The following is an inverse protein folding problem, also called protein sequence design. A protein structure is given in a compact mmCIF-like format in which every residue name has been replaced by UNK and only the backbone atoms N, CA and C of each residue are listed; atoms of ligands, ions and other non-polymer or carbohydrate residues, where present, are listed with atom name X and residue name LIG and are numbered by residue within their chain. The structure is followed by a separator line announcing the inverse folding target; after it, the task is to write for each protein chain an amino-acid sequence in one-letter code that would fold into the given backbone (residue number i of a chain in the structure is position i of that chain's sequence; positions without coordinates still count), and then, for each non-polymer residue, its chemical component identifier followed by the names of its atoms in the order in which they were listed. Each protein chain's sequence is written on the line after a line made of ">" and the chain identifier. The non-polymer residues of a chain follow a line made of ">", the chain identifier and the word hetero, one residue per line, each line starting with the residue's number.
data_IF_859273003697
#
_entry.id   IF_859273003697
#
_cell.length_a   1.000
_cell.length_b   1.000
_cell.length_c   1.000
_cell.angle_alpha   90.00
_cell.angle_beta   90.00
_cell.angle_gamma   90.00
#
_symmetry.space_group_name_H-M   'P 1'
#
loop_
_entity.id
_entity.type
_entity.pdbx_description
1 polymer ?
#
# COMPACT_ATOMS: atom_id res chain seq x y z
N UNK A 1 8.06 0.03 8.02
CA UNK A 1 9.18 1.34 7.74
C UNK A 1 10.06 0.96 9.00
N UNK A 2 12.07 0.87 9.15
CA UNK A 2 12.55 0.29 9.75
C UNK A 2 11.93 -1.13 10.80
N UNK A 3 11.70 -2.02 10.13
CA UNK A 3 11.23 -3.14 10.43
C UNK A 3 9.62 -3.12 11.06
N UNK A 4 8.96 -1.79 11.51
CA UNK A 4 8.13 -1.88 11.83
C UNK A 4 6.49 -1.26 10.71
N UNK A 5 5.03 -1.82 11.06
CA UNK A 5 4.15 -1.37 10.13
C UNK A 5 3.79 -0.12 11.15
N UNK A 6 3.85 1.15 9.91
CA UNK A 6 3.83 2.41 10.01
C UNK A 6 2.63 2.49 8.85
N UNK A 7 1.83 3.63 9.74
CA UNK A 7 0.76 4.33 8.57
C UNK A 7 1.28 5.14 7.80
N UNK A 8 0.80 5.65 6.77
CA UNK A 8 1.03 6.58 5.51
C UNK A 8 0.19 6.55 4.75
N UNK A 9 0.02 7.93 3.99
CA UNK A 9 -0.62 7.93 2.72
C UNK A 9 -0.11 8.70 1.94
N UNK A 10 -0.60 8.53 0.24
CA UNK A 10 0.15 9.15 -1.03
C UNK A 10 -0.68 10.79 -0.91
N UNK A 11 0.28 11.31 -0.97
CA UNK A 11 -0.38 12.38 -1.13
C UNK A 11 0.23 13.54 -2.53
N UNK A 12 -1.22 14.41 -2.83
CA UNK A 12 -2.49 14.58 -2.32
C UNK A 12 -3.19 13.88 -2.58
N UNK A 13 -3.85 12.74 -2.10
CA UNK A 13 -5.14 12.18 -2.03
C UNK A 13 -6.65 13.16 -1.96
N UNK A 14 -6.74 13.80 -3.36
CA UNK A 14 -8.04 14.75 -2.91
C UNK A 14 -9.36 14.37 -2.16
N UNK A 15 -9.71 12.58 -3.11
CA UNK A 15 -10.17 12.09 -2.44
C UNK A 15 -10.63 11.59 -0.71
N UNK A 16 -9.58 11.95 -0.22
CA UNK A 16 -9.52 11.66 0.77
C UNK A 16 -10.81 12.33 2.06
N UNK A 17 -11.02 13.87 1.59
CA UNK A 17 -11.70 14.41 2.23
C UNK A 17 -13.23 13.48 2.25
N UNK A 18 -13.96 13.21 1.17
CA UNK A 18 -14.83 12.05 0.65
C UNK A 18 -14.85 10.69 1.68
N UNK A 19 -13.66 10.77 1.46
CA UNK A 19 -13.65 9.41 2.24
C UNK A 19 -13.66 9.10 3.48
N UNK A 20 -13.56 10.18 4.37
CA UNK A 20 -13.48 10.36 5.90
C UNK A 20 -15.01 11.00 6.02
N UNK A 21 -15.89 11.43 4.95
CA UNK A 21 -16.77 11.80 5.20
C UNK A 21 -17.84 10.08 5.15
N UNK A 22 -17.18 9.43 3.94
CA UNK A 22 -17.51 8.03 3.97
C UNK A 22 -18.00 7.30 5.15
N UNK A 23 -16.64 7.54 5.93
CA UNK A 23 -16.48 6.94 7.47
C UNK A 23 -16.94 7.14 7.87
N UNK A 24 -17.46 8.63 8.21
CA UNK A 24 -18.51 9.31 9.38
C UNK A 24 -19.76 8.67 9.34
N UNK A 25 -20.19 8.52 7.82
CA UNK A 25 -21.39 7.82 7.51
C UNK A 25 -21.68 6.37 7.77
N UNK A 26 -20.87 5.93 7.47
CA UNK A 26 -20.35 4.74 8.00
C UNK A 26 -20.67 4.85 9.82
N UNK A 27 -19.69 5.60 10.25
CA UNK A 27 -20.10 5.56 12.15
C UNK A 27 -21.34 5.94 12.53
N UNK A 28 -22.09 7.03 12.01
CA UNK A 28 -23.54 7.18 12.03
C UNK A 28 -24.68 5.97 11.77
N UNK A 29 -24.57 5.62 11.05
CA UNK A 29 -24.89 4.52 10.52
C UNK A 29 -25.02 2.71 11.53
N UNK A 30 -23.88 2.81 12.22
CA UNK A 30 -23.34 1.88 13.07
C UNK A 30 -23.96 2.57 14.50
N UNK A 31 -23.59 3.84 14.91
CA UNK A 31 -24.89 4.20 16.34
C UNK A 31 -26.53 3.98 16.51
N UNK A 32 -26.71 3.93 14.94
CA UNK A 32 -28.21 3.37 14.48
C UNK A 32 -28.55 2.02 14.65
N UNK A 33 -27.46 1.32 14.85
CA UNK A 33 -27.74 -0.50 15.01
C UNK A 33 -27.78 -0.60 13.59
N UNK A 34 -27.15 0.05 12.29
CA UNK A 34 -26.83 -0.73 11.12
C UNK A 34 -25.53 -0.97 10.75
N UNK A 35 -25.11 -2.58 10.55
CA UNK A 35 -23.94 -2.80 10.57
C UNK A 35 -23.33 -2.09 9.24
N UNK A 36 -22.87 -1.27 9.19
CA UNK A 36 -22.18 -0.73 7.86
C UNK A 36 -20.77 -0.40 8.55
N UNK A 37 -19.75 -1.15 7.57
CA UNK A 37 -18.36 -0.96 7.48
C UNK A 37 -17.21 -0.55 6.00
N UNK A 38 -16.89 0.59 6.34
CA UNK A 38 -15.78 1.28 5.73
C UNK A 38 -14.64 -0.08 5.59
N UNK A 39 -14.07 -0.33 4.81
CA UNK A 39 -12.45 -1.10 4.36
C UNK A 39 -11.47 0.23 3.84
N UNK A 40 -10.71 0.56 5.18
CA UNK A 40 -9.58 1.31 4.06
C UNK A 40 -8.55 0.09 3.50
N UNK A 41 -8.23 0.02 2.26
CA UNK A 41 -7.33 -0.71 1.96
C UNK A 41 -5.91 0.17 1.13
N UNK A 42 -4.84 -0.68 0.83
CA UNK A 42 -3.91 -0.35 1.14
C UNK A 42 -3.93 0.49 -0.49
N UNK A 43 -2.83 0.82 -1.31
CA UNK A 43 -2.47 1.42 -2.52
C UNK A 43 -2.71 0.17 -2.94
N UNK A 44 -3.37 0.34 -4.38
CA UNK A 44 -2.47 -0.67 -5.86
C UNK A 44 -2.74 0.35 -6.99
N UNK A 45 -2.25 -0.34 -8.03
CA UNK A 45 -2.52 0.16 -9.32
C UNK A 45 -4.11 -0.59 -10.39
N UNK A 46 -4.48 0.38 -10.20
CA UNK A 46 -5.92 -0.12 -11.07
C UNK A 46 -6.00 1.01 -12.28
N UNK A 47 -6.95 1.15 -13.40
CA UNK A 47 -6.84 2.04 -14.07
C UNK A 47 -6.77 3.07 -13.69
N UNK A 48 -7.92 3.22 -12.43
CA UNK A 48 -8.38 4.49 -11.55
C UNK A 48 -7.07 5.25 -11.01
N UNK A 49 -6.30 4.40 -10.85
CA UNK A 49 -4.78 4.69 -10.28
C UNK A 49 -3.55 5.11 -11.23
N UNK A 50 -3.42 4.67 -12.26
CA UNK A 50 -1.93 4.74 -13.01
C UNK A 50 -2.00 6.03 -13.64
N UNK A 51 -2.75 7.16 -13.22
CA UNK A 51 -2.21 8.69 -13.62
C UNK A 51 -1.52 8.91 -12.51
N UNK A 52 -1.30 8.30 -11.51
CA UNK A 52 -0.80 9.09 -9.91
C UNK A 52 0.48 8.21 -10.06
N UNK A 53 1.63 8.65 -10.73
CA UNK A 53 3.09 8.28 -10.65
C UNK A 53 3.61 8.48 -9.32
N UNK A 54 4.07 7.41 -8.77
CA UNK A 54 4.49 7.23 -7.29
C UNK A 54 3.36 7.45 -6.23
N UNK A 55 1.79 6.91 -6.36
CA UNK A 55 1.32 6.15 -5.96
C UNK A 55 1.97 4.69 -5.42
N UNK A 56 2.50 4.34 -6.46
CA UNK A 56 3.14 2.62 -6.16
C UNK A 56 4.19 2.52 -4.90
N UNK A 57 4.91 3.59 -4.84
CA UNK A 57 5.90 3.41 -3.71
C UNK A 57 5.50 3.19 -2.48
N UNK A 58 4.52 2.82 -2.34
CA UNK A 58 3.65 2.79 -1.02
C UNK A 58 3.35 1.25 -0.94
N UNK A 59 3.22 0.93 -2.14
CA UNK A 59 2.34 -0.47 -2.78
C UNK A 59 3.91 -1.60 -1.95
N UNK A 60 5.37 -1.16 -2.72
CA UNK A 60 6.94 -2.39 -2.42
C UNK A 60 7.14 -2.23 -0.85
N UNK A 61 6.87 -1.73 -0.15
CA UNK A 61 7.03 -2.40 1.52
C UNK A 61 6.01 -3.46 1.87
N UNK A 62 4.80 -3.84 0.71
CA UNK A 62 4.28 -5.72 0.80
C UNK A 62 4.90 -6.73 0.78
N UNK A 63 6.34 -6.50 -0.09
CA UNK A 63 7.20 -7.38 -0.17
C UNK A 63 7.88 -7.81 1.56
N UNK A 64 8.16 -6.53 1.81
CA UNK A 64 8.56 -7.29 3.04
C UNK A 64 7.44 -7.68 4.35
N UNK A 65 6.36 -7.34 3.71
CA UNK A 65 5.55 -7.98 4.83
C UNK A 65 5.44 -9.16 4.48
N UNK A 66 5.39 -9.37 2.95
CA UNK A 66 5.03 -11.06 2.91
C UNK A 66 6.36 -12.22 3.18
N UNK A 67 7.99 -11.69 3.17
CA UNK A 67 8.85 -12.05 3.47
C UNK A 67 8.50 -12.20 5.46
N UNK A 68 8.09 -11.39 5.94
CA UNK A 68 8.01 -11.28 7.63
C UNK A 68 6.92 -12.00 7.73
N UNK A 69 5.77 -12.13 7.19
CA UNK A 69 4.88 -12.89 7.67
C UNK A 69 4.58 -14.09 6.95
N UNK A 70 4.85 -14.57 6.23
CA UNK A 70 5.55 -15.87 5.46
C UNK A 70 6.21 -16.64 4.64
N UNK A 71 7.51 -16.53 5.26
CA UNK A 71 8.81 -16.54 5.10
C UNK A 71 8.43 -17.95 4.38
N UNK A 72 7.98 -19.23 5.36
CA UNK A 72 7.80 -20.39 4.88
C UNK A 72 6.94 -20.79 3.61
N UNK A 73 5.44 -19.86 3.60
CA UNK A 73 4.72 -20.63 2.38
C UNK A 73 5.18 -20.48 1.05
N UNK A 74 5.64 -21.45 0.44
CA UNK A 74 5.94 -21.72 -1.14
C UNK A 74 5.38 -20.91 -1.83
N UNK A 75 3.96 -20.03 -1.78
CA UNK A 75 3.34 -19.42 -2.69
C UNK A 75 3.56 -18.03 -2.94
N UNK A 76 4.24 -17.70 -1.29
CA UNK A 76 5.06 -16.41 -1.09
C UNK A 76 6.49 -16.65 -1.36
N UNK A 77 7.33 -17.38 -1.68
CA UNK A 77 8.36 -17.93 -2.27
C UNK A 77 8.34 -17.71 -4.04
N UNK A 78 7.43 -18.03 -4.74
CA UNK A 78 7.03 -18.33 -5.92
C UNK A 78 6.61 -17.21 -6.06
N UNK A 79 5.91 -16.49 -6.02
CA UNK A 79 5.50 -14.81 -5.79
C UNK A 79 7.08 -13.91 -5.67
N UNK A 80 7.98 -13.76 -4.79
CA UNK A 80 8.71 -12.76 -4.62
C UNK A 80 9.75 -13.93 -5.90
N UNK A 81 10.11 -15.25 -6.17
CA UNK A 81 11.02 -15.33 -7.62
C UNK A 81 10.24 -14.34 -8.52
N UNK A 82 8.66 -14.99 -8.93
CA UNK A 82 8.26 -13.88 -9.94
C UNK A 82 8.89 -12.46 -10.38
N UNK A 83 8.49 -11.76 -8.78
CA UNK A 83 8.81 -10.33 -8.97
C UNK A 83 10.64 -10.37 -8.79
N UNK A 84 11.34 -11.07 -8.60
CA UNK A 84 12.71 -10.78 -8.92
C UNK A 84 12.88 -11.20 -10.21
N UNK A 85 12.40 -12.26 -11.20
CA UNK A 85 12.75 -12.22 -12.82
C UNK A 85 12.33 -10.97 -13.58
N UNK A 86 11.59 -10.23 -12.42
CA UNK A 86 11.14 -8.70 -13.55
C UNK A 86 12.21 -7.82 -13.30
N UNK A 87 13.23 -8.19 -12.52
CA UNK A 87 14.47 -7.25 -12.23
C UNK A 87 15.65 -7.13 -13.10
N UNK A 88 16.40 -6.50 -13.47
CA UNK A 88 17.63 -6.49 -14.50
C UNK A 88 18.74 -7.50 -13.51
N UNK A 89 19.56 -7.88 -13.87
CA UNK A 89 20.56 -8.75 -13.20
C UNK A 89 20.91 -7.70 -11.83
N UNK A 90 21.04 -6.76 -11.95
CA UNK A 90 21.55 -6.20 -10.92
C UNK A 90 21.30 -5.29 -9.62
N UNK A 91 20.00 -5.69 -9.62
CA UNK A 91 18.77 -5.61 -8.55
C UNK A 91 18.03 -6.63 -8.37
N UNK A 92 17.99 -6.62 -7.09
CA UNK A 92 16.95 -7.49 -6.36
C UNK A 92 16.00 -6.81 -5.59
N UNK A 93 15.03 -7.86 -4.88
CA UNK A 93 13.97 -7.13 -4.29
C UNK A 93 14.37 -6.40 -3.20
N UNK A 94 15.20 -6.50 -2.29
CA UNK A 94 16.10 -5.66 -0.99
C UNK A 94 16.32 -4.31 -2.14
N UNK A 95 16.64 -4.07 -2.86
CA UNK A 95 17.13 -3.06 -3.42
C UNK A 95 15.58 -2.15 -3.51
N UNK A 96 14.98 -2.20 -4.05
CA UNK A 96 13.43 -1.90 -3.75
C UNK A 96 13.26 -1.28 -2.19
N UNK A 97 13.11 -2.90 -1.31
CA UNK A 97 12.99 -2.33 -0.23
C UNK A 97 13.92 -1.08 0.48
N UNK A 98 15.13 -1.51 0.31
CA UNK A 98 16.06 -0.54 0.73
C UNK A 98 15.39 1.11 0.31
N UNK A 99 15.71 1.12 -1.10
CA UNK A 99 15.43 2.44 -1.68
C UNK A 99 13.87 3.07 -1.05
N UNK A 100 12.54 2.08 -0.56
CA UNK A 100 11.38 2.24 -0.27
C UNK A 100 11.43 2.75 1.53
N UNK A 101 12.37 1.88 2.05
CA UNK A 101 12.40 2.18 3.02
C UNK A 101 13.30 3.88 3.42
N UNK A 102 14.23 4.34 2.81
CA UNK A 102 15.25 5.49 2.59
C UNK A 102 13.67 6.44 2.42
N UNK A 103 13.27 6.29 1.36
CA UNK A 103 11.60 7.51 0.93
C UNK A 103 10.62 7.46 2.56
N UNK A 104 10.49 6.55 2.74
CA UNK A 104 9.75 6.66 3.89
C UNK A 104 10.31 7.50 5.40
N UNK A 105 11.94 7.04 5.17
CA UNK A 105 12.56 7.44 7.04
C UNK A 105 13.27 9.26 6.03
N UNK A 106 13.25 9.46 5.26
CA UNK A 106 13.39 10.77 4.61
C UNK A 106 12.85 11.86 5.61
N UNK A 107 13.36 13.11 6.01
CA UNK A 107 13.10 13.95 6.72
C UNK A 107 12.03 14.64 6.36
N UNK A 108 11.70 14.69 4.82
CA UNK A 108 10.64 15.21 3.85
C UNK A 108 9.49 14.15 4.17
N UNK A 109 9.36 13.06 4.35
CA UNK A 109 8.35 12.78 4.06
C UNK A 109 8.10 12.43 5.56
N UNK A 110 8.71 11.96 6.30
CA UNK A 110 8.31 11.53 7.53
C UNK A 110 7.59 12.52 9.06
N UNK A 111 8.53 13.91 8.52
CA UNK A 111 8.08 15.06 9.40
C UNK A 111 6.51 15.83 9.06
N UNK A 112 6.36 15.18 7.76
CA UNK A 112 4.94 16.09 7.06
C UNK A 112 4.07 15.25 7.34
N UNK A 113 4.50 14.01 5.62
CA UNK A 113 3.36 13.58 5.20
C UNK A 113 2.88 12.10 5.86
N UNK A 114 3.20 11.67 6.63
CA UNK A 114 3.49 10.58 7.82
C UNK A 114 2.37 11.37 8.98
N UNK A 115 1.68 11.92 8.85
CA UNK A 115 0.67 12.62 9.57
C UNK A 115 -1.03 12.23 9.42
N UNK A 116 -0.85 11.11 10.10
CA UNK A 116 -2.49 10.64 9.85
C UNK A 116 -3.81 12.26 10.78
N UNK A 117 -3.58 12.31 11.74
CA UNK A 117 -4.56 13.66 12.32
C UNK A 117 -4.16 14.71 11.04
N UNK A 118 -3.13 15.21 9.89
CA UNK A 118 -3.74 16.22 9.36
C UNK A 118 -3.93 15.65 7.98
N UNK A 119 -4.65 14.37 7.74
CA UNK A 119 -4.84 13.93 6.72
C UNK A 119 -6.40 14.12 6.09
N UNK A 120 -6.41 14.29 5.12
CA UNK A 120 -6.00 14.69 3.83
C UNK A 120 -4.79 15.68 3.47
N UNK A 121 -4.21 15.43 3.08
CA UNK A 121 -2.90 17.05 2.98
C UNK A 121 -2.48 17.25 1.52
N UNK A 122 -2.47 18.18 1.44
CA UNK A 122 -1.63 18.40 0.06
C UNK A 122 -0.37 18.40 0.20
N UNK A 123 -0.02 18.32 -1.19
CA UNK A 123 1.43 17.77 -2.06
C UNK A 123 2.20 19.41 -1.81
N UNK A 124 3.77 18.94 -1.48
CA UNK A 124 4.74 19.81 -1.47
C UNK A 124 5.29 19.94 -2.41
N UNK A 125 6.36 20.34 -3.48
CA UNK A 125 6.99 20.41 -4.87
C UNK A 125 7.99 19.23 -4.11
N UNK A 126 8.99 19.36 -2.97
CA UNK A 126 9.77 18.62 -2.30
C UNK A 126 9.82 17.22 -2.48
N UNK A 127 8.22 16.97 -1.57
CA UNK A 127 7.82 15.54 -1.74
C UNK A 127 7.31 14.97 -3.20
N UNK A 128 6.88 15.94 -3.69
CA UNK A 128 6.36 15.54 -5.30
C UNK A 128 7.98 14.96 -6.27
N UNK A 129 8.92 15.79 -5.87
CA UNK A 129 10.35 15.50 -6.45
C UNK A 129 10.97 14.15 -5.86
N UNK A 130 11.68 14.06 -4.76
CA UNK A 130 11.75 13.29 -3.95
C UNK A 130 10.88 11.74 -4.49
N UNK A 131 9.38 11.76 -4.54
CA UNK A 131 8.60 10.22 -4.81
C UNK A 131 8.38 10.38 -6.05
N UNK A 132 8.50 10.98 -7.16
CA UNK A 132 8.55 10.63 -8.64
C UNK A 132 10.07 10.25 -8.61
N UNK A 133 11.36 10.76 -8.59
CA UNK A 133 12.68 10.37 -8.55
C UNK A 133 12.59 9.11 -7.89
N UNK A 134 11.98 8.40 -6.35
CA UNK A 134 12.17 7.57 -5.84
C UNK A 134 11.30 6.35 -7.06
N UNK A 135 10.01 6.78 -7.59
CA UNK A 135 9.46 6.31 -8.42
C UNK A 135 10.08 5.67 -9.41
N UNK A 136 10.70 6.59 -10.18
CA UNK A 136 11.76 6.75 -11.59
C UNK A 136 12.88 5.75 -11.41
N UNK A 137 13.64 5.42 -10.41
CA UNK A 137 14.83 4.81 -10.14
C UNK A 137 13.89 3.23 -9.80
N UNK A 138 12.83 2.94 -9.10
CA UNK A 138 12.25 1.82 -9.18
C UNK A 138 11.79 1.64 -10.18
N UNK A 139 11.31 1.82 -11.53
CA UNK A 139 10.62 1.89 -12.41
C UNK A 139 12.54 1.04 -13.28
N UNK A 140 12.89 2.11 -13.59
CA UNK A 140 14.40 2.09 -14.05
C UNK A 140 15.14 0.57 -13.57
N UNK A 141 14.70 0.06 -12.43
CA UNK A 141 15.51 -1.44 -12.00
C UNK A 141 14.41 -2.74 -12.85
N UNK A 142 13.72 -2.36 -13.36
CA UNK A 142 12.85 -3.49 -14.06
C UNK A 142 13.07 -3.42 -15.62
N UNK A 143 13.41 -4.83 -15.56
CA UNK A 143 13.84 -5.27 -17.72
C UNK A 143 12.89 -4.90 -18.30
N UNK A 144 11.65 -4.18 -17.92
CA UNK A 144 10.61 -2.87 -19.23
C UNK A 144 9.66 -2.38 -18.02
N UNK A 145 9.69 -1.12 -18.04
CA UNK A 145 8.35 -0.28 -17.96
C UNK A 145 6.64 -1.09 -18.14
N UNK A 146 6.75 -2.12 -19.18
CA UNK A 146 5.28 -2.48 -19.05
C UNK A 146 5.36 -3.91 -18.53
N UNK A 147 6.23 -4.17 -17.59
CA UNK A 147 5.96 -5.58 -16.53
C UNK A 147 6.56 -4.98 -15.36
N UNK A 148 5.48 -4.40 -14.77
CA UNK A 148 6.64 -4.15 -13.02
C UNK A 148 5.68 -4.71 -12.18
N UNK A 149 6.52 -4.46 -11.04
CA UNK A 149 6.12 -5.88 -9.80
C UNK A 149 4.87 -5.51 -9.02
N UNK A 150 4.50 -3.84 -9.29
CA UNK A 150 2.91 -3.99 -9.00
C UNK A 150 1.95 -4.22 -9.24
N UNK A 151 2.16 -4.82 -10.45
CA UNK A 151 0.76 -5.45 -11.05
C UNK A 151 1.13 -6.91 -10.16
N UNK A 152 1.86 -7.69 -10.05
CA UNK A 152 1.70 -9.26 -8.86
C UNK A 152 1.34 -8.83 -7.89
N UNK A 153 1.87 -7.61 -7.25
CA UNK A 153 1.45 -7.14 -5.71
C UNK A 153 0.25 -6.68 -5.63
N UNK A 154 -0.46 -5.75 -6.88
CA UNK A 154 -1.82 -5.56 -6.73
C UNK A 154 -2.78 -6.78 -6.67
N UNK A 155 -2.56 -7.36 -7.66
CA UNK A 155 -3.56 -8.46 -7.25
C UNK A 155 -3.42 -9.77 -5.77
N UNK A 156 -2.36 -9.88 -5.39
CA UNK A 156 -1.98 -10.10 -3.72
C UNK A 156 -3.12 -9.37 -2.91
N UNK A 157 -2.95 -7.80 -2.88
CA UNK A 157 -3.97 -7.29 -2.23
C UNK A 157 -5.26 -7.19 -2.82
N UNK A 158 -5.89 -7.01 -4.04
CA UNK A 158 -6.86 -7.32 -4.38
C UNK A 158 -7.43 -8.86 -3.62
N UNK A 159 -6.76 -10.25 -3.32
CA UNK A 159 -7.37 -10.99 -3.51
C UNK A 159 -6.98 -10.99 -1.91
N UNK A 160 -6.66 -10.77 -1.01
CA UNK A 160 -6.68 -10.45 0.44
C UNK A 160 -7.38 -9.53 0.96
N UNK A 161 -7.75 -8.31 0.56
CA UNK A 161 -8.82 -7.74 0.71
C UNK A 161 -9.92 -8.11 0.28
N UNK A 162 -10.20 -8.66 -0.78
CA UNK A 162 -11.42 -9.78 -0.88
C UNK A 162 -11.70 -10.98 0.01
N UNK A 163 -10.76 -11.32 0.70
CA UNK A 163 -10.96 -12.28 1.23
C UNK A 163 -11.73 -11.94 3.16
N UNK A 164 -9.94 -10.76 3.72
CA UNK A 164 -10.72 -9.72 4.90
C UNK A 164 -11.96 -8.88 4.50
N UNK A 165 -12.28 -8.69 3.48
CA UNK A 165 -14.26 -8.02 3.52
C UNK A 165 -14.92 -9.27 3.77
N UNK A 166 -14.86 -10.70 3.06
CA UNK A 166 -15.86 -11.06 2.82
C UNK A 166 -16.03 -12.00 4.32
N UNK A 167 -14.49 -12.33 4.96
CA UNK A 167 -14.62 -13.19 6.56
C UNK A 167 -15.00 -11.64 7.16
N UNK A 168 -15.14 -10.65 7.36
CA UNK A 168 -15.60 -9.75 8.33
C UNK A 168 -17.35 -9.18 8.25
N UNK A 169 -17.71 -9.92 6.69
CA UNK A 169 -18.75 -9.57 6.15
C UNK A 169 -20.23 -9.91 7.72
N UNK A 170 -19.56 -11.14 7.70
CA UNK A 170 -20.78 -11.24 8.47
C UNK A 170 -20.82 -11.28 9.77
N UNK A 171 -19.78 -10.58 10.83
CA UNK A 171 -19.91 -10.16 12.14
C UNK A 171 -18.95 -9.10 12.26
N UNK A 172 -19.28 -7.64 11.40
CA UNK A 172 -18.68 -6.93 11.35
C UNK A 172 -18.47 -5.98 12.83
N UNK A 173 -17.37 -6.05 13.32
CA UNK A 173 -17.31 -5.53 14.41
C UNK A 173 -16.68 -3.68 14.63
N UNK A 174 -16.85 -3.48 13.52
CA UNK A 174 -16.04 -1.52 13.64
C UNK A 174 -16.80 -1.07 12.37
N UNK A 175 -17.55 0.37 12.24
CA UNK A 175 -17.65 0.93 11.14
C UNK A 175 -16.83 1.03 10.07
N UNK A 176 -15.26 1.16 10.95
CA UNK A 176 -14.12 1.57 9.87
C UNK A 176 -13.03 0.41 9.79
N UNK A 177 -12.51 0.17 9.12
CA UNK A 177 -11.07 -0.96 9.47
C UNK A 177 -10.44 -0.53 8.74
N UNK A 178 -9.09 -0.92 8.76
CA UNK A 178 -7.92 -0.48 7.83
C UNK A 178 -7.03 -1.98 8.12
N UNK A 179 -7.34 -2.37 6.12
CA UNK A 179 -6.31 -3.62 5.46
C UNK A 179 -5.03 -3.19 5.75
N UNK A 180 -4.22 -3.34 6.40
CA UNK A 180 -2.90 -3.21 6.35
C UNK A 180 -1.82 -4.04 5.79
N UNK A 181 -0.43 -3.65 5.41
CA UNK A 181 0.31 -4.63 4.66
C UNK A 181 0.65 -5.87 5.57
N UNK A 182 0.05 -5.76 7.08
CA UNK A 182 0.13 -7.15 7.69
C UNK A 182 -0.75 -7.78 7.78
N UNK A 183 -1.99 -7.51 7.59
CA UNK A 183 -3.08 -7.95 7.27
C UNK A 183 -2.95 -8.68 5.79
N UNK A 184 -2.55 -8.01 4.65
CA UNK A 184 -2.70 -8.21 3.43
C UNK A 184 -1.32 -9.77 3.31
N UNK A 185 -0.39 -9.64 4.17
CA UNK A 185 0.60 -10.59 3.79
C UNK A 185 0.08 -11.84 4.63
N UNK A 186 -0.84 -11.47 5.89
CA UNK A 186 -1.22 -12.22 6.78
C UNK A 186 -2.50 -13.48 6.15
N UNK A 187 -3.46 -12.95 5.04
CA UNK A 187 -4.57 -13.25 4.35
C UNK A 187 -3.91 -13.94 2.72
N UNK A 188 -2.21 -13.77 2.15
CA UNK A 188 -2.45 -13.89 1.30
C UNK A 188 -1.75 -15.55 1.20
N UNK A 189 -2.87 -16.23 0.67
CA UNK A 189 -3.18 -17.54 0.43
C UNK A 189 -3.12 -17.84 -1.05
#
# INVERSE_FOLDING_TARGET
>A
IGGEYKWQSYAPYLQGFAKIELENIAKKAWKNGIKAQVFNAPEILTNSSSIFLGIEVALYPLLGALQKEKESSSLVKDLLARCNKLLKPDYKIESILDLTSEYFKSEIISQRWSDFPGWPQHNGPEQMKLMRETSQKIIDMHITDKELLTSELSEVVFKSCGKAMISCAYDPQQPVWWIGHDIVAKLCD
#
